data_IF_030099016850
#
_entry.id   IF_030099016850
#
_cell.length_a   1.000
_cell.length_b   1.000
_cell.length_c   1.000
_cell.angle_alpha   90.00
_cell.angle_beta   90.00
_cell.angle_gamma   90.00
#
_symmetry.space_group_name_H-M   'P 1'
#
loop_
_entity.id
_entity.type
_entity.pdbx_description
1 polymer ?
#
# COMPACT_ATOMS: atom_id res chain seq x y z
N UNK A 1 -23.06 11.51 -7.58
CA UNK A 1 -24.39 11.31 -7.70
C UNK A 1 -25.08 11.86 -7.39
N UNK A 2 -26.30 12.13 -7.28
CA UNK A 2 -27.49 12.25 -6.60
C UNK A 2 -28.02 10.94 -6.31
N UNK A 3 -28.91 11.15 -4.54
CA UNK A 3 -29.38 9.57 -4.31
C UNK A 3 -31.05 8.92 -4.97
N UNK A 4 -31.41 9.93 -5.37
CA UNK A 4 -32.43 10.32 -6.19
C UNK A 4 -32.68 10.71 -7.55
N UNK A 5 -33.15 10.27 -7.85
CA UNK A 5 -33.03 10.93 -9.82
C UNK A 5 -34.55 11.13 -10.36
N UNK A 6 -35.32 11.46 -10.99
CA UNK A 6 -36.46 12.09 -11.22
C UNK A 6 -36.59 10.69 -12.44
N UNK A 7 -37.62 10.27 -12.59
CA UNK A 7 -38.12 8.41 -13.08
C UNK A 7 -39.51 9.30 -13.72
N UNK A 8 -39.30 8.45 -15.06
CA UNK A 8 -41.07 8.43 -15.55
C UNK A 8 -41.87 7.36 -15.21
N UNK A 9 -43.31 7.86 -14.80
CA UNK A 9 -44.02 6.56 -14.45
C UNK A 9 -44.61 6.21 -15.25
N UNK A 10 -45.09 4.27 -15.21
CA UNK A 10 -45.41 3.99 -16.71
C UNK A 10 -46.84 4.66 -16.74
N UNK A 11 -47.46 4.50 -17.88
CA UNK A 11 -48.95 4.87 -18.10
C UNK A 11 -49.52 3.15 -18.78
N UNK A 12 -50.36 2.70 -18.19
CA UNK A 12 -51.01 1.76 -18.53
C UNK A 12 -50.99 1.19 -19.84
N UNK A 13 -49.97 0.00 -19.78
CA UNK A 13 -49.74 -1.26 -20.91
C UNK A 13 -50.98 -2.14 -21.02
N UNK A 14 -51.51 -2.32 -22.41
CA UNK A 14 -52.45 -3.19 -22.17
C UNK A 14 -52.01 -5.09 -21.95
N UNK A 15 -51.28 -5.28 -20.80
CA UNK A 15 -50.92 -7.05 -20.36
C UNK A 15 -51.39 -6.83 -19.06
N UNK A 16 -52.65 -7.29 -18.50
CA UNK A 16 -53.79 -7.25 -17.55
C UNK A 16 -53.58 -8.00 -16.34
N UNK A 17 -51.96 -9.01 -16.74
CA UNK A 17 -51.85 -10.08 -16.03
C UNK A 17 -50.85 -9.07 -14.69
N UNK A 18 -50.08 -8.50 -15.09
CA UNK A 18 -49.09 -7.34 -14.06
C UNK A 18 -49.56 -6.62 -13.49
N UNK A 19 -50.81 -6.04 -13.62
CA UNK A 19 -51.63 -4.81 -12.75
C UNK A 19 -50.98 -4.86 -11.24
N UNK A 20 -50.97 -5.99 -10.43
CA UNK A 20 -50.16 -5.22 -9.49
C UNK A 20 -48.96 -4.76 -9.25
N UNK A 21 -47.96 -5.04 -9.86
CA UNK A 21 -46.45 -4.96 -9.97
C UNK A 21 -46.26 -3.81 -10.23
N UNK A 22 -47.11 -3.55 -11.60
CA UNK A 22 -47.15 -1.79 -12.08
C UNK A 22 -47.32 -0.55 -11.19
N UNK A 23 -48.50 -1.35 -10.25
CA UNK A 23 -48.84 -0.46 -9.18
C UNK A 23 -47.81 -0.02 -8.40
N UNK A 24 -46.81 -1.00 -8.17
CA UNK A 24 -45.90 -1.11 -6.60
C UNK A 24 -44.66 -0.27 -7.49
N UNK A 25 -44.45 -0.40 -8.67
CA UNK A 25 -43.16 0.13 -9.41
C UNK A 25 -43.65 1.54 -9.48
N UNK A 26 -44.67 2.20 -9.94
CA UNK A 26 -45.68 3.44 -9.87
C UNK A 26 -45.15 4.31 -8.43
N UNK A 27 -45.90 3.65 -7.40
CA UNK A 27 -45.39 3.73 -6.42
C UNK A 27 -44.39 4.31 -5.69
N UNK A 28 -43.37 2.95 -5.97
CA UNK A 28 -42.07 2.97 -5.03
C UNK A 28 -41.48 4.44 -6.10
N UNK A 29 -41.98 4.78 -7.72
CA UNK A 29 -41.61 5.38 -8.26
C UNK A 29 -41.36 7.27 -8.27
N UNK A 30 -43.11 7.17 -7.79
CA UNK A 30 -43.70 8.57 -7.23
C UNK A 30 -42.63 9.01 -5.70
N UNK A 31 -42.40 7.89 -5.23
CA UNK A 31 -42.08 8.12 -3.59
C UNK A 31 -40.43 8.62 -4.06
N UNK A 32 -39.36 7.88 -5.17
CA UNK A 32 -38.80 8.52 -5.34
C UNK A 32 -38.21 9.88 -6.18
N UNK A 33 -39.29 10.50 -6.76
CA UNK A 33 -39.29 11.78 -7.52
C UNK A 33 -39.79 12.74 -5.81
N UNK A 34 -40.84 12.18 -5.48
CA UNK A 34 -40.99 13.10 -4.35
C UNK A 34 -39.66 13.47 -3.28
N UNK A 35 -38.47 12.53 -3.26
CA UNK A 35 -36.91 12.67 -2.82
C UNK A 35 -36.30 13.05 -3.71
N UNK A 36 -36.42 13.20 -5.00
CA UNK A 36 -35.42 13.92 -6.11
C UNK A 36 -36.08 14.99 -6.04
N UNK A 37 -37.13 15.56 -5.69
CA UNK A 37 -37.61 17.03 -5.84
C UNK A 37 -37.11 18.01 -4.37
N UNK A 38 -36.96 17.09 -3.32
CA UNK A 38 -37.18 17.45 -2.02
C UNK A 38 -35.69 18.50 -1.80
N UNK A 39 -35.92 19.27 -1.20
CA UNK A 39 -34.23 19.95 -1.07
C UNK A 39 -33.93 19.81 -0.09
N UNK A 40 -34.17 19.02 1.02
CA UNK A 40 -33.98 18.63 2.57
C UNK A 40 -35.01 17.25 2.15
N UNK A 41 -34.48 16.01 2.95
CA UNK A 41 -35.03 15.02 3.81
C UNK A 41 -36.29 15.40 4.00
N UNK A 42 -36.14 15.89 5.14
CA UNK A 42 -37.68 16.41 6.23
C UNK A 42 -38.84 17.01 5.39
N UNK A 43 -38.47 17.26 3.89
CA UNK A 43 -39.81 18.29 3.31
C UNK A 43 -40.65 16.69 2.72
N UNK A 44 -40.27 15.40 2.62
CA UNK A 44 -40.70 14.56 2.45
C UNK A 44 -41.53 13.78 3.26
N UNK A 45 -42.54 13.79 4.01
CA UNK A 45 -43.53 13.64 5.19
C UNK A 45 -43.85 11.45 5.39
N UNK A 46 -44.21 11.19 5.89
CA UNK A 46 -44.78 9.72 6.15
C UNK A 46 -46.03 9.81 5.28
N UNK A 47 -46.73 11.13 5.82
CA UNK A 47 -48.34 11.68 5.09
C UNK A 47 -48.24 11.16 3.95
N UNK A 48 -47.35 12.22 3.23
CA UNK A 48 -46.89 12.34 1.82
C UNK A 48 -46.86 10.70 1.12
N UNK A 49 -46.19 9.63 1.81
CA UNK A 49 -45.77 8.58 1.33
C UNK A 49 -46.96 7.61 1.34
N UNK A 50 -47.75 7.73 2.39
CA UNK A 50 -49.11 7.41 3.00
C UNK A 50 -50.28 7.68 1.61
N UNK A 51 -50.30 8.61 1.07
CA UNK A 51 -51.18 9.62 -0.07
C UNK A 51 -50.51 8.96 -0.92
N UNK A 52 -49.26 9.19 -1.27
CA UNK A 52 -48.92 8.20 -2.48
C UNK A 52 -49.21 6.74 -2.48
N UNK A 53 -48.91 6.08 -1.24
CA UNK A 53 -49.55 4.73 -1.48
C UNK A 53 -50.99 4.39 -1.96
N UNK A 54 -51.73 5.33 -1.16
CA UNK A 54 -53.70 5.31 -1.28
C UNK A 54 -53.75 5.31 -2.61
N UNK A 55 -52.97 6.47 -3.64
CA UNK A 55 -53.32 7.12 -5.12
C UNK A 55 -53.33 5.64 -5.59
N UNK A 56 -51.84 4.75 -5.83
CA UNK A 56 -51.64 3.41 -6.23
C UNK A 56 -52.42 2.58 -5.68
N UNK A 57 -53.17 2.43 -4.70
CA UNK A 57 -53.99 1.22 -3.93
C UNK A 57 -52.83 0.21 -3.73
N UNK A 58 -51.32 0.73 -2.99
CA UNK A 58 -50.54 -0.29 -2.37
C UNK A 58 -50.02 0.41 -0.88
N UNK A 59 -50.33 -0.70 0.05
CA UNK A 59 -49.87 -0.60 1.29
C UNK A 59 -48.03 -0.24 1.51
N UNK A 60 -48.00 0.16 2.03
CA UNK A 60 -46.81 0.32 3.16
C UNK A 60 -45.91 -0.23 2.97
N UNK A 61 -46.71 -1.41 4.05
CA UNK A 61 -46.03 -2.44 4.65
C UNK A 61 -45.80 -4.26 4.04
N UNK A 62 -46.82 -3.54 2.15
CA UNK A 62 -46.29 -4.84 1.49
C UNK A 62 -44.85 -4.76 1.06
N UNK A 63 -45.06 -6.33 1.08
CA UNK A 63 -43.59 -7.11 0.74
C UNK A 63 -42.44 -6.26 -0.39
N UNK A 64 -43.55 -6.26 -1.63
CA UNK A 64 -43.02 -5.77 -2.39
C UNK A 64 -42.20 -4.50 -2.59
N UNK A 65 -43.48 -3.87 -1.76
CA UNK A 65 -43.20 -2.14 -1.46
C UNK A 65 -41.79 -1.96 -1.01
N UNK A 66 -41.73 -2.69 0.11
CA UNK A 66 -41.03 -2.40 1.06
C UNK A 66 -39.03 -2.69 0.75
N UNK A 67 -39.11 -4.04 -0.18
CA UNK A 67 -38.16 -4.33 -0.89
C UNK A 67 -37.76 -2.55 -1.66
N UNK A 68 -37.98 -2.39 -3.00
CA UNK A 68 -38.31 -1.26 -3.31
C UNK A 68 -37.90 0.36 -2.66
N UNK A 69 -37.96 0.33 -1.30
CA UNK A 69 -38.03 1.23 -0.75
C UNK A 69 -36.42 1.06 0.31
N UNK A 70 -36.57 -0.33 0.61
CA UNK A 70 -34.94 -0.83 1.07
C UNK A 70 -33.90 -0.20 -0.26
N UNK A 71 -34.30 -0.99 -0.91
CA UNK A 71 -32.73 -0.30 -2.30
C UNK A 71 -32.81 1.63 -2.44
N UNK A 72 -34.09 2.32 -2.05
CA UNK A 72 -33.66 3.61 -2.15
C UNK A 72 -33.24 3.71 -1.01
N UNK A 73 -33.80 3.42 0.20
CA UNK A 73 -32.89 3.62 1.23
C UNK A 73 -31.13 3.43 1.76
N UNK A 74 -30.88 2.61 0.92
CA UNK A 74 -29.58 2.01 0.65
C UNK A 74 -28.46 2.81 0.15
N UNK A 75 -29.17 3.42 -1.63
CA UNK A 75 -28.37 4.16 -1.91
C UNK A 75 -28.21 5.63 -1.41
N UNK A 76 -29.12 5.93 -0.34
CA UNK A 76 -29.33 7.18 0.04
C UNK A 76 -28.32 7.12 1.26
N UNK A 77 -28.15 6.42 1.91
CA UNK A 77 -27.18 6.14 3.12
C UNK A 77 -25.60 6.01 2.49
N UNK A 78 -25.58 5.55 1.83
CA UNK A 78 -24.17 5.66 0.98
C UNK A 78 -24.11 7.04 0.22
N UNK A 79 -25.13 7.33 -0.09
CA UNK A 79 -24.83 8.85 -0.54
C UNK A 79 -24.17 10.14 1.28
N UNK A 80 -25.25 10.16 1.72
CA UNK A 80 -25.19 10.58 2.80
C UNK A 80 -24.03 10.87 3.84
N UNK A 81 -23.65 9.60 3.64
CA UNK A 81 -22.25 9.00 4.41
C UNK A 81 -21.01 9.93 3.97
N UNK A 82 -20.99 9.45 2.68
CA UNK A 82 -20.14 10.10 1.68
C UNK A 82 -19.93 11.65 1.91
N UNK A 83 -20.81 12.41 1.80
CA UNK A 83 -21.56 13.88 1.29
C UNK A 83 -21.86 14.88 2.48
N UNK A 84 -22.30 14.61 3.82
CA UNK A 84 -22.92 15.01 4.78
C UNK A 84 -21.83 14.15 5.99
N UNK A 85 -21.85 15.81 6.96
CA UNK A 85 -21.33 14.88 8.11
C UNK A 85 -21.92 13.84 9.15
N UNK A 86 -21.32 13.49 10.22
CA UNK A 86 -21.67 12.42 11.06
C UNK A 86 -22.98 12.72 11.84
N UNK A 87 -22.81 13.61 12.28
CA UNK A 87 -23.88 14.04 12.76
C UNK A 87 -25.72 14.05 12.07
N UNK A 88 -25.16 15.04 11.23
CA UNK A 88 -26.41 15.07 10.05
C UNK A 88 -26.71 13.66 9.44
N UNK A 89 -25.52 12.61 9.16
CA UNK A 89 -25.71 11.05 8.58
C UNK A 89 -26.92 11.16 9.60
N UNK A 90 -26.49 10.82 10.87
CA UNK A 90 -27.55 10.32 11.67
C UNK A 90 -29.02 10.32 11.96
N UNK A 91 -28.57 11.68 11.56
CA UNK A 91 -30.11 12.08 11.92
C UNK A 91 -30.67 11.93 10.19
N UNK A 92 -30.32 11.86 9.25
CA UNK A 92 -31.21 11.28 8.22
C UNK A 92 -31.53 9.88 7.98
N UNK A 93 -30.31 9.12 8.77
CA UNK A 93 -30.94 8.26 8.66
C UNK A 93 -32.17 7.70 9.36
N UNK A 94 -32.19 7.92 11.07
CA UNK A 94 -33.37 8.31 11.78
C UNK A 94 -34.68 8.31 11.02
N UNK A 95 -34.32 9.64 10.85
CA UNK A 95 -35.33 10.17 9.30
C UNK A 95 -36.60 9.21 8.44
N UNK A 96 -35.30 8.65 7.90
CA UNK A 96 -35.74 8.23 6.59
C UNK A 96 -36.31 6.74 6.45
N UNK A 97 -35.77 5.94 7.79
CA UNK A 97 -35.95 4.83 8.46
C UNK A 97 -37.76 4.97 8.81
N UNK A 98 -37.87 6.00 9.95
CA UNK A 98 -38.76 6.01 10.53
C UNK A 98 -40.16 6.51 9.35
N UNK A 99 -40.11 7.34 8.21
CA UNK A 99 -40.85 7.44 7.49
C UNK A 99 -41.49 6.44 6.39
N UNK A 100 -40.44 5.80 6.28
CA UNK A 100 -40.84 4.33 5.48
C UNK A 100 -40.93 3.26 6.64
N UNK A 101 -41.12 3.51 7.75
CA UNK A 101 -41.44 2.47 8.86
C UNK A 101 -40.13 1.07 8.62
N UNK A 102 -39.07 1.39 8.89
CA UNK A 102 -38.25 -0.10 8.46
C UNK A 102 -37.48 0.03 9.33
N UNK A 103 -36.82 -1.27 9.99
CA UNK A 103 -35.78 -1.45 11.22
C UNK A 103 -34.41 -1.37 10.61
N UNK A 104 -33.80 -0.63 11.28
CA UNK A 104 -32.19 -0.27 10.94
C UNK A 104 -31.56 -1.72 10.26
N UNK A 105 -32.12 -3.15 11.09
CA UNK A 105 -31.28 -4.32 11.24
C UNK A 105 -31.71 -4.64 9.99
N UNK A 106 -33.06 -4.36 8.86
CA UNK A 106 -33.08 -4.74 7.16
C UNK A 106 -31.62 -4.25 6.40
N UNK A 107 -30.95 -3.02 7.45
CA UNK A 107 -29.55 -2.69 6.68
C UNK A 107 -28.22 -2.96 6.99
N UNK A 108 -28.60 -4.91 7.38
CA UNK A 108 -27.09 -5.17 8.26
C UNK A 108 -26.00 -5.37 7.42
N UNK A 109 -26.30 -5.87 6.06
CA UNK A 109 -25.01 -5.79 5.07
C UNK A 109 -24.81 -4.41 4.70
N UNK A 110 -25.79 -4.01 4.16
CA UNK A 110 -25.44 -2.33 3.86
C UNK A 110 -24.43 -1.45 5.32
N UNK A 111 -24.48 -1.64 6.22
CA UNK A 111 -24.14 -0.83 7.37
C UNK A 111 -22.61 -1.25 7.32
N UNK A 112 -22.02 -2.66 6.77
CA UNK A 112 -20.87 -3.49 6.60
C UNK A 112 -20.31 -2.36 5.66
N UNK A 113 -20.95 -2.51 4.37
CA UNK A 113 -20.65 -1.25 3.40
C UNK A 113 -20.05 -0.09 3.79
N UNK A 114 -21.11 0.72 4.51
CA UNK A 114 -21.27 2.16 5.40
C UNK A 114 -19.57 2.16 6.32
N UNK A 115 -19.81 1.25 7.64
CA UNK A 115 -18.43 1.04 7.59
C UNK A 115 -17.41 1.12 7.21
N UNK A 116 -17.04 0.32 6.46
CA UNK A 116 -15.71 0.63 5.47
C UNK A 116 -15.56 1.67 5.48
N UNK A 117 -16.75 2.62 4.11
CA UNK A 117 -16.40 4.00 3.41
C UNK A 117 -15.79 4.85 5.24
N UNK A 118 -17.50 4.58 6.04
CA UNK A 118 -17.25 5.84 7.54
C UNK A 118 -15.47 5.22 7.98
N UNK A 119 -15.06 4.09 8.38
CA UNK A 119 -13.91 3.80 8.84
C UNK A 119 -12.58 4.18 7.83
N UNK A 120 -12.40 4.45 6.24
CA UNK A 120 -11.68 4.50 5.77
C UNK A 120 -11.74 6.26 6.14
N UNK A 121 -12.70 7.50 6.08
CA UNK A 121 -12.60 8.50 6.49
C UNK A 121 -12.22 8.74 7.66
N UNK A 122 -12.21 7.86 8.88
CA UNK A 122 -11.36 8.14 10.14
C UNK A 122 -9.84 7.98 10.12
N UNK A 123 -9.40 6.83 9.29
CA UNK A 123 -8.32 6.80 8.98
C UNK A 123 -7.18 7.03 8.25
N UNK A 124 -7.81 8.11 7.45
CA UNK A 124 -7.21 8.44 6.66
C UNK A 124 -6.17 9.91 7.01
N UNK A 125 -6.33 10.93 7.59
CA UNK A 125 -5.35 11.57 7.81
C UNK A 125 -4.47 11.03 9.08
N UNK A 126 -4.38 9.61 9.72
CA UNK A 126 -3.52 8.77 10.19
C UNK A 126 -3.61 9.06 11.71
N UNK A 127 -4.66 9.81 12.49
CA UNK A 127 -5.10 10.09 13.72
C UNK A 127 -6.07 9.44 14.00
N UNK A 128 -6.41 9.64 15.51
CA UNK A 128 -7.73 8.62 16.39
C UNK A 128 -8.15 9.48 17.00
N UNK A 129 -8.40 10.95 17.06
CA UNK A 129 -9.14 11.56 17.81
C UNK A 129 -10.57 10.62 18.75
N UNK A 130 -10.41 11.42 20.07
CA UNK A 130 -12.12 11.23 20.94
C UNK A 130 -12.97 11.25 20.64
N UNK A 131 -13.05 11.98 19.82
CA UNK A 131 -14.32 12.35 19.07
C UNK A 131 -14.10 11.29 17.75
N UNK A 132 -13.38 11.06 17.24
CA UNK A 132 -13.61 9.84 16.06
C UNK A 132 -13.80 8.58 16.73
N UNK A 133 -13.28 7.98 17.59
CA UNK A 133 -13.45 7.19 19.13
C UNK A 133 -14.59 6.92 18.84
N UNK A 134 -15.60 7.97 19.58
CA UNK A 134 -16.73 8.35 19.82
C UNK A 134 -17.99 8.01 18.61
N UNK A 135 -17.64 8.57 17.59
CA UNK A 135 -18.44 8.24 16.54
C UNK A 135 -18.36 6.81 15.95
N UNK A 136 -17.48 6.15 15.71
CA UNK A 136 -17.17 5.11 14.91
C UNK A 136 -17.71 4.16 15.78
N UNK A 137 -18.48 4.22 17.60
CA UNK A 137 -18.80 3.75 18.54
C UNK A 137 -20.13 3.77 18.43
N UNK A 138 -20.37 5.63 18.07
CA UNK A 138 -22.28 5.40 17.67
C UNK A 138 -22.34 4.66 16.62
N UNK A 139 -21.89 4.66 15.40
CA UNK A 139 -22.09 4.45 13.93
C UNK A 139 -22.20 2.79 14.44
N UNK A 140 -21.68 2.05 15.08
CA UNK A 140 -21.44 0.39 15.84
C UNK A 140 -22.99 0.24 16.44
N UNK A 141 -23.18 1.29 17.14
CA UNK A 141 -24.31 0.67 18.27
C UNK A 141 -25.93 1.01 17.46
N UNK A 142 -25.69 2.25 16.66
CA UNK A 142 -26.89 2.98 15.91
C UNK A 142 -27.19 1.56 15.25
N UNK A 143 -26.04 0.94 14.05
CA UNK A 143 -26.70 -0.18 12.88
C UNK A 143 -26.33 -1.41 13.77
N UNK A 144 -26.17 -1.38 14.88
CA UNK A 144 -26.41 -2.98 15.70
C UNK A 144 -25.34 -3.74 15.36
N UNK A 145 -23.96 -3.44 14.64
CA UNK A 145 -22.78 -4.09 14.43
C UNK A 145 -22.93 -5.01 14.92
N UNK A 146 -22.60 -6.46 14.88
CA UNK A 146 -21.79 -7.14 15.88
C UNK A 146 -20.00 -7.53 15.98
N UNK A 147 -19.70 -7.36 17.05
CA UNK A 147 -18.31 -7.34 17.24
C UNK A 147 -17.31 -7.99 16.68
N UNK A 148 -17.78 -9.22 16.32
CA UNK A 148 -17.00 -10.15 15.32
C UNK A 148 -16.85 -9.06 13.70
N UNK A 149 -17.75 -8.96 13.43
CA UNK A 149 -18.28 -8.14 12.35
C UNK A 149 -17.14 -6.92 12.00
N UNK A 150 -17.44 -6.33 12.76
CA UNK A 150 -16.98 -4.94 13.97
C UNK A 150 -15.48 -4.80 13.33
N UNK A 151 -14.82 -6.04 14.62
CA UNK A 151 -13.13 -5.87 14.47
C UNK A 151 -12.43 -6.41 13.50
N UNK A 152 -13.29 -7.59 12.30
CA UNK A 152 -13.19 -7.96 10.95
C UNK A 152 -12.16 -6.36 10.03
N UNK A 153 -13.55 -5.62 10.59
CA UNK A 153 -13.75 -5.03 9.14
C UNK A 153 -12.49 -3.90 9.52
N UNK A 154 -12.44 -3.54 10.46
CA UNK A 154 -11.72 -2.32 10.80
C UNK A 154 -9.96 -3.16 11.07
N UNK A 155 -9.75 -4.15 11.35
CA UNK A 155 -8.34 -4.98 11.03
C UNK A 155 -8.03 -4.82 9.54
N UNK A 156 -9.04 -4.97 8.98
CA UNK A 156 -8.79 -5.12 7.30
C UNK A 156 -8.57 -3.63 6.67
N UNK A 157 -9.19 -2.40 7.21
CA UNK A 157 -8.95 -1.44 7.36
C UNK A 157 -7.20 -0.67 7.58
N UNK A 158 -6.94 -1.34 8.61
CA UNK A 158 -6.19 -0.77 9.17
C UNK A 158 -4.95 -1.23 8.61
N UNK A 159 -4.94 -2.57 8.38
CA UNK A 159 -3.93 -3.63 7.48
C UNK A 159 -3.50 -2.95 5.92
N UNK A 160 -4.81 -2.53 5.29
CA UNK A 160 -4.60 -1.44 4.13
C UNK A 160 -4.24 -0.19 4.30
N UNK A 161 -4.13 0.26 5.35
CA UNK A 161 -3.70 1.80 5.59
C UNK A 161 -2.38 1.59 5.84
N UNK A 162 -1.59 0.43 6.69
CA UNK A 162 -0.68 0.31 7.08
C UNK A 162 0.47 -0.09 5.90
N UNK A 163 0.60 -1.02 4.60
CA UNK A 163 0.76 -1.05 3.48
C UNK A 163 0.48 -0.03 3.03
N UNK A 164 -0.31 1.17 2.62
CA UNK A 164 -0.09 1.98 1.92
C UNK A 164 0.38 3.26 2.54
N UNK A 165 1.11 3.28 3.55
CA UNK A 165 2.45 4.12 4.52
C UNK A 165 3.26 3.59 4.21
N UNK A 166 3.35 2.40 3.98
CA UNK A 166 4.71 1.57 3.84
C UNK A 166 5.23 2.18 2.05
N UNK A 167 3.90 1.94 1.32
CA UNK A 167 4.14 1.95 -0.43
C UNK A 167 4.41 3.55 -0.26
N UNK A 168 3.87 4.04 0.13
CA UNK A 168 4.14 5.35 0.17
C UNK A 168 5.51 6.01 0.53
N UNK A 169 6.18 5.41 1.42
CA UNK A 169 7.69 5.33 2.39
C UNK A 169 8.38 4.99 1.23
N UNK A 170 8.22 4.12 0.51
CA UNK A 170 9.23 3.63 -0.27
C UNK A 170 9.24 4.11 -1.75
N UNK A 171 8.43 4.97 -2.39
CA UNK A 171 8.18 5.28 -3.95
C UNK A 171 9.48 5.80 -4.17
N UNK A 172 10.20 6.38 -3.32
CA UNK A 172 11.91 7.09 -3.66
C UNK A 172 12.78 6.26 -3.91
N UNK A 173 12.61 4.87 -3.09
CA UNK A 173 13.53 3.87 -2.86
C UNK A 173 13.95 4.15 -1.58
N UNK A 174 13.55 4.71 -1.36
CA UNK A 174 13.82 5.20 0.84
C UNK A 174 13.38 4.65 1.78
N UNK A 175 14.03 4.76 2.85
CA UNK A 175 12.97 4.64 3.88
C UNK A 175 13.68 5.23 5.08
N UNK A 176 13.10 6.33 5.00
CA UNK A 176 13.58 7.52 6.23
C UNK A 176 13.41 7.27 7.43
N UNK A 177 13.75 7.81 8.74
CA UNK A 177 13.53 8.02 10.16
C UNK A 177 12.07 8.60 10.01
N UNK A 178 11.71 9.71 9.39
CA UNK A 178 10.48 10.24 9.20
C UNK A 178 9.16 9.37 8.90
N UNK A 179 9.40 8.25 7.70
CA UNK A 179 8.72 7.51 7.41
C UNK A 179 8.82 5.86 8.45
N UNK A 180 9.55 5.69 8.67
CA UNK A 180 9.50 4.82 10.16
C UNK A 180 8.82 4.99 11.51
N UNK A 181 9.10 6.81 11.93
CA UNK A 181 8.29 6.99 12.60
C UNK A 181 6.78 6.95 12.65
N UNK A 182 6.24 7.78 11.36
CA UNK A 182 4.95 7.49 10.79
C UNK A 182 4.15 6.19 10.96
N UNK A 183 4.53 5.16 9.93
CA UNK A 183 4.21 3.89 10.16
C UNK A 183 4.06 3.46 11.87
N UNK A 184 5.10 3.55 13.05
CA UNK A 184 4.78 3.16 14.53
C UNK A 184 4.38 4.24 14.99
N UNK A 185 3.75 5.44 14.81
CA UNK A 185 3.39 6.58 15.24
C UNK A 185 1.61 5.63 15.00
N UNK A 186 1.26 5.44 13.66
CA UNK A 186 -0.35 4.80 13.21
C UNK A 186 -0.27 3.67 14.21
N UNK A 187 0.80 2.70 14.14
CA UNK A 187 0.31 1.24 14.68
C UNK A 187 -0.02 1.44 16.09
N UNK A 188 0.59 2.44 16.46
CA UNK A 188 0.64 2.91 18.03
C UNK A 188 -0.97 3.83 18.47
N UNK A 189 -0.88 4.37 17.55
CA UNK A 189 -2.45 5.22 17.86
C UNK A 189 -4.15 4.32 17.29
N UNK A 190 -3.80 3.34 16.28
CA UNK A 190 -4.91 2.17 16.89
C UNK A 190 -4.28 1.51 16.95
N UNK A 191 -3.52 1.03 18.00
CA UNK A 191 -3.53 -0.17 18.78
C UNK A 191 -2.93 -1.37 18.20
N UNK A 192 -2.52 -1.39 17.20
CA UNK A 192 -1.94 -2.44 16.57
C UNK A 192 -1.10 -2.84 16.56
N UNK A 193 -0.69 -4.36 16.70
CA UNK A 193 0.77 -5.12 17.31
C UNK A 193 1.60 -5.74 16.13
N UNK A 194 2.31 -4.37 15.76
CA UNK A 194 2.62 -4.03 14.02
C UNK A 194 3.98 -5.51 13.95
N UNK A 195 3.30 -6.75 12.93
CA UNK A 195 5.15 -7.72 12.77
C UNK A 195 4.23 -7.61 11.67
N UNK A 196 5.81 -7.02 11.08
CA UNK A 196 6.37 -7.35 10.06
C UNK A 196 7.00 -8.26 9.27
N UNK A 197 6.32 -8.69 7.96
CA UNK A 197 7.16 -10.36 7.75
C UNK A 197 8.55 -10.14 7.51
N UNK A 198 9.22 -11.67 7.37
CA UNK A 198 10.55 -11.35 7.18
C UNK A 198 11.10 -10.66 6.15
N UNK A 199 10.48 -10.70 4.64
CA UNK A 199 10.78 -10.19 3.65
C UNK A 199 10.25 -8.55 3.60
N UNK A 200 9.39 -8.36 3.98
CA UNK A 200 9.43 -6.37 4.54
C UNK A 200 10.06 -6.27 4.91
N UNK A 201 10.63 -6.72 6.51
CA UNK A 201 11.23 -5.80 7.04
C UNK A 201 12.85 -5.95 6.47
N UNK A 202 13.49 -7.40 5.98
CA UNK A 202 14.43 -7.12 5.26
C UNK A 202 14.82 -5.62 3.85
N UNK A 203 13.54 -5.74 3.33
CA UNK A 203 13.13 -4.77 2.42
C UNK A 203 13.17 -3.60 2.64
N UNK A 204 12.75 -3.17 3.92
CA UNK A 204 13.24 -1.83 4.84
C UNK A 204 14.20 -1.65 5.30
N UNK A 205 15.08 -2.33 5.75
CA UNK A 205 16.22 -2.40 6.37
C UNK A 205 17.64 -1.99 5.35
N UNK A 206 17.43 -2.37 4.04
CA UNK A 206 18.15 -2.14 2.63
C UNK A 206 17.83 -0.84 2.41
N UNK A 207 16.15 -0.07 2.18
CA UNK A 207 16.35 1.07 2.36
C UNK A 207 16.36 2.21 2.80
N UNK A 208 16.68 1.86 4.49
CA UNK A 208 16.99 2.58 5.26
C UNK A 208 18.54 2.59 5.44
N UNK A 209 19.36 1.85 5.10
CA UNK A 209 20.59 1.61 4.75
C UNK A 209 21.00 2.60 3.59
N UNK A 210 20.39 2.55 2.21
CA UNK A 210 20.73 3.71 1.32
C UNK A 210 20.22 4.89 2.06
N UNK A 211 19.44 5.44 2.33
CA UNK A 211 19.16 6.29 3.39
C UNK A 211 20.17 7.16 4.10
N UNK A 212 20.62 5.92 4.69
CA UNK A 212 21.89 6.26 5.63
C UNK A 212 23.18 6.85 5.11
N UNK A 213 23.43 6.08 3.90
CA UNK A 213 24.22 5.79 3.20
C UNK A 213 24.66 7.37 2.69
N UNK A 214 23.31 7.98 1.68
CA UNK A 214 22.66 9.08 1.27
C UNK A 214 22.99 10.40 2.21
N UNK A 215 23.13 10.29 3.31
CA UNK A 215 22.38 11.54 4.58
C UNK A 215 23.57 11.37 5.05
N UNK A 216 24.68 11.17 4.56
CA UNK A 216 26.34 10.67 5.70
C UNK A 216 25.93 10.27 7.19
N UNK A 217 25.05 9.58 7.29
CA UNK A 217 24.64 8.97 9.01
C UNK A 217 25.03 7.47 9.17
N UNK A 218 26.64 7.43 8.06
CA UNK A 218 27.17 5.84 8.30
C UNK A 218 28.36 5.79 9.25
N UNK A 219 28.54 5.27 10.07
CA UNK A 219 29.47 5.34 11.56
C UNK A 219 30.58 4.43 10.35
N UNK A 220 31.84 4.60 11.07
CA UNK A 220 33.19 3.90 10.88
C UNK A 220 33.13 2.87 11.43
N UNK A 221 33.85 1.65 10.80
CA UNK A 221 33.94 0.26 11.55
C UNK A 221 35.64 0.08 11.96
N UNK A 222 35.76 -0.10 13.40
CA UNK A 222 36.89 -0.53 13.79
C UNK A 222 37.40 -1.77 12.89
N UNK A 223 38.50 -1.53 12.56
CA UNK A 223 38.66 -2.84 11.95
C UNK A 223 40.83 -2.76 11.97
N UNK A 224 41.46 -4.29 12.05
CA UNK A 224 42.60 -4.28 12.64
C UNK A 224 43.21 -4.70 11.27
N UNK A 225 43.59 -3.87 10.27
CA UNK A 225 44.43 -3.67 9.01
C UNK A 225 45.14 -2.48 9.01
N UNK A 226 46.28 -2.48 8.29
CA UNK A 226 46.73 -1.16 8.06
C UNK A 226 46.25 -0.21 7.46
N UNK A 227 45.94 1.50 7.52
CA UNK A 227 44.88 2.40 7.19
C UNK A 227 45.58 3.56 6.64
N UNK A 228 45.99 4.13 5.58
CA UNK A 228 46.34 5.46 5.72
C UNK A 228 46.30 6.69 6.22
N UNK A 229 46.84 7.74 6.12
CA UNK A 229 46.27 9.07 6.76
C UNK A 229 45.23 9.51 6.85
N UNK A 230 43.95 9.44 7.40
CA UNK A 230 42.80 10.42 7.26
C UNK A 230 41.93 9.19 5.99
N UNK A 231 42.08 7.79 6.45
CA UNK A 231 41.55 6.64 6.24
C UNK A 231 40.39 5.85 6.84
N UNK A 232 39.55 5.68 6.71
CA UNK A 232 38.25 5.23 7.57
C UNK A 232 37.73 4.39 7.21
N UNK A 233 37.50 3.06 7.88
CA UNK A 233 36.76 1.71 7.26
C UNK A 233 35.26 2.47 7.15
N UNK A 234 34.05 1.81 6.21
CA UNK A 234 32.68 2.41 6.42
C UNK A 234 32.04 1.03 6.36
N UNK A 235 32.78 0.14 5.84
CA UNK A 235 31.95 -1.37 5.54
C UNK A 235 33.36 -2.30 5.62
N UNK A 236 32.61 -4.00 5.82
CA UNK A 236 33.33 -4.53 5.48
C UNK A 236 32.37 -5.93 5.16
N UNK A 237 32.87 -6.73 4.68
CA UNK A 237 31.71 -8.20 4.02
C UNK A 237 33.06 -9.51 3.79
N UNK A 238 32.68 -10.89 4.16
CA UNK A 238 33.59 -11.49 3.84
C UNK A 238 33.39 -11.64 2.33
N UNK A 239 34.34 -12.32 1.52
CA UNK A 239 33.75 -12.58 -0.29
C UNK A 239 34.84 -13.05 -0.46
N UNK A 240 34.61 -13.52 -1.83
CA UNK A 240 35.23 -14.21 -2.85
C UNK A 240 36.17 -13.64 -4.14
N UNK A 241 37.16 -13.44 -4.27
CA UNK A 241 37.81 -12.60 -5.69
C UNK A 241 38.05 -14.04 -6.59
N UNK A 242 37.24 -13.67 -7.65
CA UNK A 242 37.25 -14.48 -9.21
C UNK A 242 37.58 -13.85 -10.26
N UNK A 243 38.19 -14.88 -11.23
CA UNK A 243 39.31 -14.50 -12.52
C UNK A 243 37.96 -15.24 -13.36
N UNK A 244 38.05 -14.74 -14.18
CA UNK A 244 37.20 -14.85 -15.92
C UNK A 244 38.84 -15.83 -16.43
N UNK A 245 38.32 -17.55 -16.67
CA UNK A 245 39.49 -18.40 -17.37
C UNK A 245 38.09 -18.87 -18.14
N UNK A 246 39.08 -18.86 -19.59
CA UNK A 246 38.42 -19.69 -20.54
C UNK A 246 38.11 -21.10 -20.93
N UNK A 247 37.83 -21.87 -20.23
CA UNK A 247 37.38 -23.62 -20.16
C UNK A 247 35.95 -24.08 -20.61
N UNK A 248 35.74 -25.01 -21.06
CA UNK A 248 34.23 -25.81 -21.31
C UNK A 248 34.16 -26.78 -20.26
N UNK A 249 33.09 -26.36 -19.32
CA UNK A 249 32.07 -26.94 -18.28
C UNK A 249 30.91 -26.78 -18.37
N UNK A 250 29.51 -27.27 -18.06
CA UNK A 250 28.34 -26.55 -17.76
C UNK A 250 28.24 -26.54 -16.30
N UNK A 251 27.77 -26.11 -14.82
CA UNK A 251 26.32 -25.11 -14.19
C UNK A 251 25.68 -24.35 -14.76
N UNK A 252 24.41 -24.57 -13.45
CA UNK A 252 23.04 -23.52 -13.98
C UNK A 252 22.99 -22.40 -13.32
N UNK A 253 23.03 -21.05 -13.28
CA UNK A 253 22.54 -19.90 -12.33
C UNK A 253 21.49 -20.07 -11.72
N UNK A 254 21.40 -19.42 -11.17
CA UNK A 254 19.92 -19.16 -10.44
C UNK A 254 19.89 -17.74 -9.84
N UNK A 255 19.41 -16.66 -10.33
CA UNK A 255 19.17 -15.65 -9.34
C UNK A 255 18.42 -14.20 -9.87
N UNK A 256 17.84 -13.89 -9.80
CA UNK A 256 16.69 -12.71 -9.56
C UNK A 256 17.20 -11.36 -9.60
N UNK A 257 16.73 -10.19 -10.34
CA UNK A 257 17.67 -9.07 -10.53
C UNK A 257 16.03 -8.18 -10.06
N UNK A 258 16.21 -7.27 -9.42
CA UNK A 258 15.22 -6.25 -10.03
C UNK A 258 15.74 -4.37 -10.59
N UNK A 259 14.89 -3.51 -11.08
CA UNK A 259 15.59 -2.55 -11.86
C UNK A 259 15.40 -1.32 -11.64
N UNK A 260 15.54 -0.05 -10.56
CA UNK A 260 15.05 1.13 -10.37
C UNK A 260 16.40 2.35 -10.42
N UNK A 261 15.92 3.19 -11.08
CA UNK A 261 16.66 4.50 -11.53
C UNK A 261 17.11 5.41 -10.02
N UNK A 262 18.10 5.20 -9.72
CA UNK A 262 18.61 5.59 -8.22
C UNK A 262 19.24 7.78 -8.58
N UNK A 263 20.03 8.09 -9.77
CA UNK A 263 20.28 9.13 -10.11
C UNK A 263 19.72 9.81 -11.53
N UNK A 264 20.29 10.76 -12.34
CA UNK A 264 20.62 10.78 -13.48
C UNK A 264 22.02 10.00 -14.10
N UNK A 265 21.49 9.29 -14.69
CA UNK A 265 22.91 8.69 -15.96
C UNK A 265 23.17 7.13 -15.36
N UNK A 266 22.38 7.06 -13.96
CA UNK A 266 22.93 5.85 -13.45
C UNK A 266 21.42 4.54 -13.50
N UNK A 267 22.33 3.54 -13.89
CA UNK A 267 20.65 2.62 -13.88
C UNK A 267 21.44 1.20 -13.04
N UNK A 268 20.53 1.33 -11.81
CA UNK A 268 20.74 -0.39 -11.42
C UNK A 268 19.90 -1.18 -11.90
N UNK A 269 20.57 -2.59 -12.31
CA UNK A 269 19.70 -3.18 -13.25
C UNK A 269 19.45 -4.43 -11.66
N UNK A 270 17.70 -5.16 -12.20
CA UNK A 270 17.68 -6.02 -12.09
C UNK A 270 16.34 -6.56 -13.24
N UNK A 271 16.53 -7.68 -13.52
CA UNK A 271 15.98 -8.93 -13.84
C UNK A 271 14.41 -9.07 -13.76
N UNK A 272 14.02 -9.81 -14.61
CA UNK A 272 13.97 -11.42 -14.64
C UNK A 272 14.90 -11.59 -16.34
N UNK A 273 15.81 -12.46 -15.84
CA UNK A 273 15.44 -13.66 -17.41
C UNK A 273 15.26 -12.98 -18.90
N UNK A 274 15.70 -12.59 -19.53
CA UNK A 274 15.95 -12.75 -21.39
C UNK A 274 16.72 -13.71 -21.35
N UNK A 275 16.81 -15.10 -21.84
CA UNK A 275 18.26 -15.85 -22.17
C UNK A 275 18.57 -15.05 -23.40
N UNK A 276 19.22 -14.09 -23.47
CA UNK A 276 20.08 -14.33 -24.52
C UNK A 276 21.56 -15.54 -24.40
N UNK A 277 20.96 -16.37 -25.42
CA UNK A 277 22.04 -17.32 -25.52
C UNK A 277 23.05 -16.38 -25.92
N UNK A 278 24.38 -16.44 -25.88
CA UNK A 278 25.85 -16.79 -26.40
C UNK A 278 27.02 -16.71 -25.94
N UNK A 279 28.19 -17.47 -26.05
CA UNK A 279 29.23 -17.77 -25.58
C UNK A 279 29.48 -17.20 -24.25
N UNK A 280 30.15 -18.01 -23.18
CA UNK A 280 29.90 -17.84 -21.75
C UNK A 280 31.32 -18.60 -21.06
N UNK A 281 32.12 -17.20 -20.62
CA UNK A 281 33.36 -17.34 -19.97
C UNK A 281 32.84 -18.00 -18.60
N UNK A 282 33.94 -19.05 -17.91
CA UNK A 282 34.21 -19.39 -16.81
C UNK A 282 34.54 -18.75 -15.83
N UNK A 283 34.15 -18.72 -14.54
CA UNK A 283 34.64 -17.77 -13.56
C UNK A 283 34.91 -18.66 -12.51
N UNK A 284 36.61 -18.82 -12.15
CA UNK A 284 37.01 -19.23 -10.83
C UNK A 284 37.14 -18.57 -9.68
N UNK A 285 36.64 -18.87 -8.78
CA UNK A 285 37.32 -18.35 -7.16
C UNK A 285 38.90 -18.86 -7.06
N UNK A 286 39.67 -17.54 -7.16
CA UNK A 286 40.83 -17.75 -7.03
C UNK A 286 41.47 -17.48 -5.55
N UNK A 287 40.44 -16.24 -4.77
CA UNK A 287 41.17 -16.23 -3.40
C UNK A 287 39.26 -15.78 -2.18
N UNK A 288 39.68 -16.38 -0.79
CA UNK A 288 38.32 -15.94 -0.25
C UNK A 288 39.05 -15.23 1.14
N UNK A 289 38.66 -14.21 1.54
CA UNK A 289 38.99 -13.41 2.42
C UNK A 289 37.62 -12.23 3.02
N UNK A 290 38.70 -11.23 3.28
CA UNK A 290 37.89 -10.38 3.65
C UNK A 290 37.65 -8.87 2.68
N UNK A 291 36.40 -8.36 1.91
CA UNK A 291 36.35 -6.62 1.63
C UNK A 291 36.17 -5.73 2.22
N UNK A 292 36.87 -5.01 2.23
CA UNK A 292 36.44 -3.58 3.36
C UNK A 292 36.52 -2.41 2.33
N UNK A 293 35.35 -1.58 2.61
CA UNK A 293 35.33 -0.08 1.73
C UNK A 293 35.26 0.64 3.07
N UNK A 294 36.75 1.88 2.40
CA UNK A 294 36.91 2.93 3.14
C UNK A 294 36.66 4.04 2.34
N UNK A 295 36.66 5.16 2.93
CA UNK A 295 36.38 6.56 2.25
C UNK A 295 37.48 7.01 0.78
N UNK A 296 38.92 6.24 0.68
CA UNK A 296 39.93 6.35 0.01
C UNK A 296 39.58 4.65 -0.97
N UNK A 297 39.18 3.90 -0.82
CA UNK A 297 39.72 2.40 -1.66
C UNK A 297 38.72 1.65 -1.20
N UNK A 298 38.78 0.46 -2.40
CA UNK A 298 38.37 -0.41 -2.22
C UNK A 298 39.31 -1.63 -1.63
N UNK A 299 39.70 -2.53 -0.45
CA UNK A 299 40.51 -2.98 0.21
C UNK A 299 39.87 -4.30 -0.27
N UNK A 300 40.76 -5.84 -0.73
CA UNK A 300 41.03 -7.04 -0.22
C UNK A 300 41.67 -7.78 0.11
N UNK A 301 41.62 -8.54 1.04
CA UNK A 301 42.61 -9.02 2.17
C UNK A 301 42.43 -10.53 1.74
N UNK A 302 42.65 -11.22 0.80
CA UNK A 302 42.61 -12.91 1.44
C UNK A 302 43.83 -13.68 1.68
N UNK A 303 43.42 -15.29 1.49
CA UNK A 303 44.61 -15.73 2.18
C UNK A 303 45.48 -16.23 1.29
N UNK A 304 45.83 -15.85 0.22
CA UNK A 304 47.04 -15.96 -0.85
C UNK A 304 47.18 -14.60 -1.09
N UNK A 305 46.46 -13.53 -1.70
CA UNK A 305 46.48 -12.01 -2.35
C UNK A 305 45.84 -11.13 -1.61
N UNK A 306 46.32 -9.79 -1.28
CA UNK A 306 45.47 -8.88 -1.02
C UNK A 306 45.66 -7.58 -1.95
N UNK A 307 44.55 -6.90 -2.78
CA UNK A 307 44.32 -6.08 -3.28
C UNK A 307 43.68 -4.84 -2.94
N UNK A 308 44.71 -3.58 -3.26
CA UNK A 308 43.69 -2.30 -3.06
C UNK A 308 43.44 -1.54 -4.33
N UNK A 309 42.50 -1.08 -4.47
CA UNK A 309 41.24 -0.43 -5.92
C UNK A 309 41.20 1.28 -5.06
N UNK A 310 42.07 2.15 -5.53
CA UNK A 310 41.79 3.63 -5.08
C UNK A 310 40.45 4.03 -6.47
N UNK A 311 39.58 4.44 -5.36
CA UNK A 311 38.25 5.06 -6.03
C UNK A 311 38.56 5.72 -7.97
N UNK A 312 39.59 6.93 -7.45
CA UNK A 312 40.32 7.43 -8.59
C UNK A 312 40.93 6.67 -9.59
N UNK A 313 40.76 5.29 -9.40
CA UNK A 313 41.32 4.26 -10.84
C UNK A 313 40.02 3.42 -11.08
N UNK A 314 38.85 3.05 -10.59
CA UNK A 314 37.31 2.94 -11.15
C UNK A 314 36.87 3.38 -11.85
N UNK A 315 36.82 3.71 -13.19
CA UNK A 315 36.00 3.68 -14.20
C UNK A 315 34.26 3.62 -14.51
N UNK A 316 34.21 2.03 -13.54
CA UNK A 316 32.79 1.67 -13.91
C UNK A 316 32.57 0.36 -12.53
N UNK A 317 31.22 0.35 -12.43
CA UNK A 317 31.09 -0.96 -11.69
C UNK A 317 29.66 -1.07 -11.71
N UNK A 318 29.77 -2.60 -12.19
CA UNK A 318 28.32 -4.12 -12.31
C UNK A 318 28.17 -4.11 -11.04
N UNK A 319 27.24 -3.93 -10.59
CA UNK A 319 26.16 -4.99 -8.88
C UNK A 319 25.58 -5.92 -9.90
N UNK A 320 25.50 -6.66 -9.98
CA UNK A 320 24.70 -8.32 -9.24
C UNK A 320 24.06 -8.96 -8.36
N UNK A 321 23.07 -9.98 -8.06
CA UNK A 321 22.49 -10.08 -6.79
C UNK A 321 23.95 -10.77 -5.88
N UNK A 322 24.85 -11.09 -6.78
CA UNK A 322 25.98 -12.03 -5.95
C UNK A 322 27.37 -11.51 -5.98
N UNK A 323 27.66 -10.59 -6.77
CA UNK A 323 29.14 -10.27 -7.31
C UNK A 323 28.69 -8.71 -7.62
N UNK A 324 30.19 -8.55 -7.81
CA UNK A 324 30.33 -6.87 -8.28
C UNK A 324 32.00 -7.01 -8.91
N UNK A 325 31.30 -6.06 -10.42
CA UNK A 325 32.65 -6.09 -11.00
C UNK A 325 33.18 -4.63 -10.90
N UNK A 326 34.36 -4.41 -10.56
CA UNK A 326 35.02 -2.93 -10.91
C UNK A 326 35.76 -3.22 -12.09
N UNK A 327 35.39 -2.52 -13.07
CA UNK A 327 36.09 -1.58 -14.22
C UNK A 327 37.04 -0.95 -13.50
N UNK A 328 38.47 -1.05 -14.03
CA UNK A 328 39.99 0.07 -13.94
C UNK A 328 40.34 0.57 -14.96
N UNK A 329 40.69 1.84 -14.98
CA UNK A 329 41.48 2.38 -16.12
C UNK A 329 42.30 1.29 -16.44
N UNK A 330 43.55 0.78 -15.65
CA UNK A 330 44.33 -0.22 -16.43
C UNK A 330 44.08 -1.55 -15.71
N UNK A 331 44.59 -2.62 -16.21
CA UNK A 331 44.61 -4.13 -15.49
C UNK A 331 43.24 -4.90 -16.26
N UNK A 332 43.10 -6.06 -15.72
CA UNK A 332 42.02 -6.67 -15.17
C UNK A 332 40.73 -6.53 -14.87
N UNK A 333 40.07 -5.69 -14.90
CA UNK A 333 38.27 -5.66 -14.03
C UNK A 333 38.75 -6.71 -12.60
N UNK A 334 38.35 -6.01 -11.84
CA UNK A 334 38.07 -6.89 -9.86
C UNK A 334 36.64 -8.05 -10.28
N UNK A 335 36.57 -8.61 -9.80
CA UNK A 335 35.59 -8.97 -9.69
C UNK A 335 35.30 -9.91 -7.91
N UNK A 336 33.98 -9.04 -7.25
CA UNK A 336 33.86 -9.59 -6.32
C UNK A 336 32.74 -10.77 -5.83
N UNK A 337 32.76 -11.62 -5.11
CA UNK A 337 31.44 -12.35 -5.04
C UNK A 337 31.13 -12.35 -3.03
N UNK A 338 30.43 -11.61 -2.92
CA UNK A 338 29.45 -12.18 -1.97
C UNK A 338 28.55 -12.02 -1.70
N UNK A 339 27.76 -12.46 -0.73
CA UNK A 339 25.87 -12.84 -0.59
C UNK A 339 25.21 -11.01 -0.58
N UNK A 340 26.64 -10.01 0.06
CA UNK A 340 25.92 -8.68 0.36
C UNK A 340 26.56 -7.56 -0.45
N UNK A 341 26.82 -8.54 -2.25
CA UNK A 341 27.00 -7.31 -2.85
C UNK A 341 26.46 -5.98 -2.94
N UNK A 342 25.22 -6.28 -2.64
CA UNK A 342 24.19 -4.89 -3.39
C UNK A 342 24.43 -3.83 -1.94
N UNK A 343 24.87 -4.19 -1.20
CA UNK A 343 25.34 -3.28 0.49
C UNK A 343 26.67 -2.97 0.22
N UNK A 344 27.35 -4.07 -0.46
CA UNK A 344 29.08 -3.42 -0.85
C UNK A 344 28.95 -2.52 -2.07
N UNK A 345 28.17 -2.96 -3.10
CA UNK A 345 27.86 -2.15 -4.05
C UNK A 345 27.34 -0.63 -3.83
N UNK A 346 26.39 -0.14 -2.66
CA UNK A 346 25.59 1.04 -2.54
C UNK A 346 27.11 1.85 -1.48
N UNK A 347 27.77 1.04 -0.61
CA UNK A 347 29.10 1.95 -0.04
C UNK A 347 30.35 2.12 -0.95
N UNK A 348 30.66 1.69 -1.73
CA UNK A 348 31.33 1.94 -3.40
C UNK A 348 31.44 2.83 -3.57
N UNK A 349 29.77 2.45 -4.39
CA UNK A 349 29.20 4.09 -5.22
C UNK A 349 29.49 5.49 -4.40
N UNK A 350 28.85 5.53 -3.28
CA UNK A 350 29.12 6.15 -1.77
C UNK A 350 29.99 7.14 -2.40
N UNK A 351 31.59 6.47 -2.35
CA UNK A 351 32.99 7.45 -2.18
C UNK A 351 33.24 7.47 -3.66
N UNK A 352 32.65 6.86 -4.35
CA UNK A 352 33.05 6.88 -5.77
C UNK A 352 31.83 8.51 -6.65
N UNK A 353 31.08 8.94 -6.03
CA UNK A 353 30.50 9.97 -6.02
C UNK A 353 31.36 11.52 -5.59
N UNK A 354 32.12 11.40 -4.47
CA UNK A 354 32.70 12.55 -4.22
C UNK A 354 34.13 12.95 -4.84
#
# INVERSE_FOLDING_TARGET
MEPFILKEISKKGFFSKLLGLEKIENAATEINNLLAEAKDINEVTREKIEETCKKWNVKLDSASLIDKLKNLVEKFLIYTITTKDFSEFLEDCHYVLNIFGLSITDFYNTSLELLKIFGKKIIEDEEFTQDEKKRLEDFRRFFQIKEKDFKQIWEQLITEKLKAIVQAGIQDGRWSPDEEQRLWNFAKEFQVDLTLDSQTQKMLEKLSLVWKIENNQISTVQININLKKDENCYYFTKGEILERKKKVVSYGYTGRAISFRIAKGIYLTGGSSKRIRDEKEVIETMDSGNIYVTNQRVIFIGNKKSLSTPYNKILNIDIYSDAIILFKEQGKPVIFSTPDSEILGLFITKFLSI
#
